data_IF_696443421338
#
_entry.id   IF_696443421338
#
_cell.length_a   1.000
_cell.length_b   1.000
_cell.length_c   1.000
_cell.angle_alpha   90.00
_cell.angle_beta   90.00
_cell.angle_gamma   90.00
#
_symmetry.space_group_name_H-M   'P 1'
#
loop_
_entity.id
_entity.type
_entity.pdbx_description
1 polymer ?
#
# COMPACT_ATOMS: atom_id res chain seq x y z
N UNK A 1 14.15 7.53 -44.91
CA UNK A 1 14.13 9.08 -43.65
C UNK A 1 14.69 8.31 -42.25
N UNK A 2 15.42 7.50 -41.65
CA UNK A 2 14.53 7.41 -39.98
C UNK A 2 14.74 8.54 -39.24
N UNK A 3 13.69 8.32 -38.68
CA UNK A 3 13.09 9.33 -37.60
C UNK A 3 13.99 8.71 -36.48
N UNK A 4 15.05 9.96 -36.27
CA UNK A 4 15.81 10.08 -34.74
C UNK A 4 14.51 10.20 -34.06
N UNK A 5 13.95 9.31 -32.98
CA UNK A 5 13.61 9.55 -32.30
C UNK A 5 14.20 9.81 -30.99
N UNK A 6 14.04 11.23 -30.89
CA UNK A 6 14.52 11.37 -29.35
C UNK A 6 14.16 11.35 -27.86
N UNK A 7 15.48 10.32 -27.39
CA UNK A 7 14.94 10.28 -26.08
C UNK A 7 15.15 10.96 -25.17
N UNK A 8 13.97 11.36 -24.54
CA UNK A 8 13.72 12.12 -23.57
C UNK A 8 14.33 11.69 -22.64
N UNK A 9 15.52 12.18 -21.12
CA UNK A 9 15.88 11.61 -19.97
C UNK A 9 15.15 12.69 -19.19
N UNK A 10 14.74 11.58 -17.85
CA UNK A 10 13.73 11.77 -16.81
C UNK A 10 15.05 11.72 -15.92
N UNK A 11 15.37 13.01 -15.21
CA UNK A 11 16.00 12.69 -13.87
C UNK A 11 14.92 12.68 -12.94
N UNK A 12 15.06 11.43 -12.00
CA UNK A 12 14.35 10.42 -10.92
C UNK A 12 14.75 11.19 -9.74
N UNK A 13 15.83 12.34 -9.72
CA UNK A 13 16.28 12.97 -8.44
C UNK A 13 15.91 14.44 -8.23
N UNK A 14 15.50 14.69 -9.69
CA UNK A 14 15.00 15.83 -10.24
C UNK A 14 13.61 16.79 -8.92
N UNK A 15 13.75 17.49 -8.00
CA UNK A 15 13.03 18.39 -7.35
C UNK A 15 12.76 19.76 -7.62
N UNK A 16 12.51 20.40 -8.96
CA UNK A 16 12.82 21.79 -9.51
C UNK A 16 11.35 22.51 -9.90
N UNK A 17 10.11 21.40 -10.02
CA UNK A 17 9.33 21.41 -9.92
C UNK A 17 7.89 21.07 -8.78
N UNK A 18 8.06 21.76 -7.86
CA UNK A 18 7.15 21.02 -6.70
C UNK A 18 5.55 21.32 -6.88
N UNK A 19 5.01 20.33 -6.97
CA UNK A 19 3.52 19.97 -7.42
C UNK A 19 2.62 19.81 -5.72
N UNK A 20 2.98 19.45 -4.92
CA UNK A 20 2.03 19.27 -3.35
C UNK A 20 3.06 18.51 -2.76
N UNK A 21 2.75 19.65 -1.53
CA UNK A 21 3.93 18.76 -0.07
C UNK A 21 2.46 18.72 1.25
N UNK A 22 2.98 17.77 2.15
CA UNK A 22 2.11 17.55 3.22
C UNK A 22 2.30 16.37 4.19
N UNK A 23 1.58 16.41 5.10
CA UNK A 23 0.97 15.41 5.81
C UNK A 23 -0.06 14.73 5.24
N UNK A 24 0.08 13.10 5.19
CA UNK A 24 -0.84 12.50 4.76
C UNK A 24 -1.74 12.10 5.88
N UNK A 25 -3.09 12.25 5.48
CA UNK A 25 -4.29 12.39 6.45
C UNK A 25 -4.06 10.53 6.87
N UNK A 26 -3.73 9.44 6.62
CA UNK A 26 -3.84 7.95 6.62
C UNK A 26 -2.95 7.84 7.97
N UNK A 27 -2.70 8.35 8.88
CA UNK A 27 -2.06 8.40 10.05
C UNK A 27 -2.48 7.45 11.24
N UNK A 28 -1.78 6.60 11.81
CA UNK A 28 -2.27 5.77 12.92
C UNK A 28 -2.00 6.96 14.07
N UNK A 29 -3.22 7.10 14.95
CA UNK A 29 -2.66 7.88 16.49
C UNK A 29 -3.49 6.81 17.40
N UNK A 30 -2.64 6.45 18.08
CA UNK A 30 -2.62 6.26 19.62
C UNK A 30 -3.83 7.19 20.50
N UNK A 31 -5.13 7.04 20.72
CA UNK A 31 -5.93 7.96 21.09
C UNK A 31 -6.30 7.60 22.52
N UNK A 32 -6.59 8.51 23.00
CA UNK A 32 -6.91 8.73 24.57
C UNK A 32 -8.18 7.60 24.61
N UNK A 33 -8.12 6.80 25.32
CA UNK A 33 -9.10 5.88 26.31
C UNK A 33 -9.06 6.42 28.03
N UNK A 34 -9.43 7.38 28.02
CA UNK A 34 -9.74 7.93 29.30
C UNK A 34 -9.96 9.36 29.73
N UNK A 35 -9.82 10.43 28.95
CA UNK A 35 -9.75 11.50 29.38
C UNK A 35 -8.89 12.40 30.38
N UNK A 36 -7.04 11.74 30.16
CA UNK A 36 -5.97 12.21 30.70
C UNK A 36 -5.15 12.19 29.09
N UNK A 37 -5.15 13.89 29.25
CA UNK A 37 -3.82 14.01 27.78
C UNK A 37 -2.71 13.03 28.08
N UNK A 38 -2.73 11.95 27.45
CA UNK A 38 -1.08 11.22 27.06
C UNK A 38 -0.71 12.02 25.55
N UNK A 39 0.39 12.60 25.33
CA UNK A 39 0.50 12.85 24.33
C UNK A 39 1.18 11.24 23.53
N UNK A 40 -0.38 10.80 22.51
CA UNK A 40 -0.14 9.57 22.25
C UNK A 40 0.93 9.64 21.17
N UNK A 41 1.56 8.29 21.57
CA UNK A 41 2.32 8.17 20.14
C UNK A 41 1.69 7.94 18.52
N UNK A 42 2.10 8.74 18.09
CA UNK A 42 1.63 8.87 16.43
C UNK A 42 2.80 8.40 15.57
N UNK A 43 1.63 7.14 14.82
CA UNK A 43 2.67 7.16 12.83
C UNK A 43 1.99 7.88 11.90
N UNK A 44 3.07 9.28 11.43
CA UNK A 44 2.42 9.84 10.35
C UNK A 44 3.15 9.76 9.30
N UNK A 45 2.86 10.31 8.10
CA UNK A 45 3.57 10.15 6.52
C UNK A 45 3.54 11.57 6.37
N UNK A 46 4.58 12.13 6.30
CA UNK A 46 5.05 13.28 5.46
C UNK A 46 5.72 13.09 4.16
N UNK A 47 5.04 13.46 2.55
CA UNK A 47 4.98 13.61 1.54
C UNK A 47 5.41 14.99 0.78
N UNK A 48 6.12 14.27 -0.23
CA UNK A 48 6.52 15.72 -1.32
C UNK A 48 6.05 14.97 -2.69
N UNK A 49 5.78 15.68 -3.56
CA UNK A 49 5.72 15.75 -5.00
C UNK A 49 6.16 16.65 -5.95
N UNK A 50 7.03 15.84 -7.19
CA UNK A 50 7.83 16.69 -7.55
C UNK A 50 7.36 16.04 -9.15
N UNK A 51 6.95 17.56 -10.27
CA UNK A 51 6.66 16.84 -11.75
C UNK A 51 8.11 16.72 -12.32
N UNK A 52 8.29 15.42 -13.40
CA UNK A 52 9.27 15.05 -13.77
C UNK A 52 9.17 15.18 -15.38
N UNK A 53 8.12 15.05 -15.57
CA UNK A 53 7.63 15.40 -17.20
C UNK A 53 6.20 15.17 -17.42
N UNK A 54 5.57 15.60 -18.41
CA UNK A 54 4.04 15.71 -18.11
C UNK A 54 4.02 15.87 -19.95
N UNK A 55 2.29 14.82 -20.34
CA UNK A 55 2.64 14.92 -22.21
C UNK A 55 1.08 14.21 -22.08
N UNK A 56 0.48 14.63 -23.03
CA UNK A 56 -1.71 14.64 -23.25
C UNK A 56 -1.63 13.34 -22.27
N UNK A 57 -0.95 11.82 -22.93
CA UNK A 57 -1.50 10.83 -22.32
C UNK A 57 -1.00 10.30 -21.12
N UNK A 58 0.27 10.67 -20.51
CA UNK A 58 0.62 10.41 -19.25
C UNK A 58 1.34 11.69 -18.44
N UNK A 59 2.21 11.42 -17.16
CA UNK A 59 2.64 12.32 -16.50
C UNK A 59 3.37 11.92 -15.79
N UNK A 60 4.60 11.88 -15.23
CA UNK A 60 5.40 11.37 -14.54
C UNK A 60 6.09 12.44 -13.33
N UNK A 61 6.34 11.86 -12.48
CA UNK A 61 6.35 12.92 -11.02
C UNK A 61 6.90 11.57 -10.16
N UNK A 62 8.23 12.28 -9.16
CA UNK A 62 8.82 11.98 -8.23
C UNK A 62 7.83 11.90 -6.73
N UNK A 63 7.46 11.07 -6.00
CA UNK A 63 7.11 11.08 -4.28
C UNK A 63 8.20 10.42 -3.83
N UNK A 64 8.18 11.86 -2.69
CA UNK A 64 9.08 11.35 -1.45
C UNK A 64 8.37 11.36 -0.55
N UNK A 65 7.89 10.06 0.38
CA UNK A 65 7.62 9.78 1.73
C UNK A 65 8.48 9.94 3.19
N UNK A 66 8.62 10.27 4.06
CA UNK A 66 8.92 9.94 4.86
C UNK A 66 7.57 9.47 5.87
N UNK A 67 8.19 8.34 6.49
CA UNK A 67 7.34 7.85 7.36
C UNK A 67 7.91 8.25 9.10
N UNK A 68 7.64 8.38 9.97
CA UNK A 68 7.39 8.90 11.27
C UNK A 68 6.89 8.44 12.49
N UNK A 69 7.10 7.52 13.78
CA UNK A 69 6.62 7.21 15.16
C UNK A 69 6.98 8.29 15.67
N UNK A 70 6.44 9.31 16.32
CA UNK A 70 6.76 10.44 17.10
C UNK A 70 7.23 11.11 16.13
N UNK A 71 8.92 11.45 16.74
CA UNK A 71 9.75 12.64 16.45
C UNK A 71 10.92 11.19 15.42
N UNK A 72 10.36 10.19 15.90
CA UNK A 72 11.71 9.01 15.28
C UNK A 72 10.96 8.83 13.54
N UNK A 73 11.87 9.42 12.84
CA UNK A 73 11.70 8.89 11.64
C UNK A 73 12.36 7.35 11.17
N UNK A 74 11.44 6.67 11.13
CA UNK A 74 11.36 5.39 10.98
C UNK A 74 11.27 4.33 9.44
N UNK A 75 11.06 5.27 8.53
CA UNK A 75 11.34 4.89 6.99
C UNK A 75 11.18 5.85 5.95
N UNK A 76 11.67 5.37 4.78
CA UNK A 76 11.81 6.72 3.35
C UNK A 76 11.31 5.53 2.58
N UNK A 77 10.12 6.27 1.62
CA UNK A 77 10.23 5.59 0.34
C UNK A 77 10.43 7.29 -0.96
N UNK A 78 11.28 6.80 -1.34
CA UNK A 78 11.51 7.62 -2.80
C UNK A 78 11.28 6.79 -4.27
N UNK A 79 9.60 7.31 -4.90
CA UNK A 79 9.20 7.06 -5.88
C UNK A 79 9.45 7.55 -7.11
N UNK A 80 9.77 7.14 -8.39
CA UNK A 80 8.95 7.91 -9.61
C UNK A 80 7.63 6.92 -9.71
N UNK A 81 6.62 7.75 -9.86
CA UNK A 81 5.34 7.51 -10.27
C UNK A 81 4.91 7.56 -11.84
N UNK A 82 4.33 6.69 -12.58
CA UNK A 82 4.18 7.12 -13.86
C UNK A 82 2.98 6.99 -14.11
N UNK A 83 1.87 7.95 -14.31
CA UNK A 83 0.48 7.60 -14.80
C UNK A 83 0.35 7.76 -16.16
N UNK A 84 -0.53 6.44 -16.14
CA UNK A 84 -0.78 5.88 -17.94
C UNK A 84 -2.26 6.68 -18.13
N UNK A 85 -2.74 7.26 -18.71
CA UNK A 85 -4.06 7.49 -19.72
C UNK A 85 -3.91 6.23 -21.06
N UNK A 86 -2.94 5.42 -20.95
CA UNK A 86 -2.93 4.61 -22.75
C UNK A 86 -2.34 3.13 -22.17
N UNK A 87 -2.42 2.34 -23.15
CA UNK A 87 -1.71 0.60 -23.04
C UNK A 87 -0.68 0.93 -24.20
N UNK A 88 -0.98 1.88 -25.14
CA UNK A 88 0.42 1.75 -25.94
C UNK A 88 1.67 2.29 -25.39
N UNK A 89 2.23 1.30 -24.94
CA UNK A 89 3.45 1.27 -23.66
C UNK A 89 4.10 -0.15 -23.92
N UNK A 90 5.45 0.56 -24.07
CA UNK A 90 6.41 -0.66 -24.25
C UNK A 90 7.56 -0.20 -22.80
N UNK A 91 8.58 -1.50 -22.75
CA UNK A 91 9.31 -1.08 -21.60
C UNK A 91 10.47 -2.01 -21.83
N UNK A 92 12.06 -1.24 -22.17
CA UNK A 92 13.30 -2.01 -22.28
C UNK A 92 13.94 -1.76 -21.19
N UNK A 93 14.77 -2.75 -20.81
CA UNK A 93 15.60 -2.59 -19.20
C UNK A 93 17.18 -3.38 -20.03
N UNK A 94 17.43 -3.64 -21.09
CA UNK A 94 18.65 -3.78 -21.63
C UNK A 94 19.60 -3.24 -20.85
N UNK A 95 19.47 -1.50 -20.90
CA UNK A 95 20.75 -0.70 -20.64
C UNK A 95 20.70 0.45 -20.27
N UNK A 96 19.30 0.02 -18.83
CA UNK A 96 18.30 1.15 -18.13
C UNK A 96 17.20 1.13 -18.47
N UNK A 97 16.42 2.03 -17.90
CA UNK A 97 15.09 1.52 -17.49
C UNK A 97 14.33 2.79 -18.67
N UNK A 98 13.69 2.34 -19.99
CA UNK A 98 13.62 3.11 -21.37
C UNK A 98 12.22 2.78 -21.45
N UNK A 99 11.37 3.70 -21.60
CA UNK A 99 9.63 3.44 -20.92
C UNK A 99 9.09 3.88 -22.74
N UNK A 100 8.81 3.35 -23.63
CA UNK A 100 8.04 4.14 -24.80
C UNK A 100 6.56 4.15 -24.81
N UNK A 101 6.01 5.55 -24.44
CA UNK A 101 4.49 5.87 -24.68
C UNK A 101 4.50 6.70 -25.59
N UNK A 102 3.26 6.11 -26.07
CA UNK A 102 2.75 6.76 -27.82
C UNK A 102 3.20 7.07 -28.38
N UNK A 103 4.63 6.34 -28.53
CA UNK A 103 5.75 7.08 -29.34
C UNK A 103 6.99 7.49 -29.20
N UNK A 104 7.01 8.48 -27.72
CA UNK A 104 7.75 8.85 -26.59
C UNK A 104 8.61 8.18 -26.02
N UNK A 105 10.02 8.27 -26.47
CA UNK A 105 10.54 7.30 -25.84
C UNK A 105 11.50 7.98 -24.52
N UNK A 106 11.75 7.41 -23.17
CA UNK A 106 11.78 8.14 -22.22
C UNK A 106 12.83 7.61 -21.65
N UNK A 107 14.06 7.67 -21.42
CA UNK A 107 14.95 7.04 -19.93
C UNK A 107 14.62 7.63 -18.56
N UNK A 108 14.32 6.45 -18.10
CA UNK A 108 14.16 6.86 -16.79
C UNK A 108 15.39 6.92 -15.79
N UNK A 109 16.14 7.88 -15.00
CA UNK A 109 17.11 8.02 -14.66
C UNK A 109 16.88 7.56 -12.82
N UNK A 110 16.91 6.49 -12.28
CA UNK A 110 16.77 6.75 -10.64
C UNK A 110 17.76 7.05 -10.19
N UNK A 111 17.56 8.36 -9.01
CA UNK A 111 18.05 8.91 -8.42
C UNK A 111 19.28 7.92 -7.29
N UNK A 112 18.87 6.80 -6.90
CA UNK A 112 19.48 5.81 -6.50
C UNK A 112 18.87 3.96 -6.95
N UNK A 113 19.46 3.24 -6.49
CA UNK A 113 19.27 1.87 -6.81
C UNK A 113 18.31 1.30 -6.27
N UNK A 114 17.67 1.68 -5.29
CA UNK A 114 16.45 1.43 -4.53
C UNK A 114 15.30 2.27 -4.85
N UNK A 115 15.15 3.55 -5.80
CA UNK A 115 14.45 4.14 -5.73
C UNK A 115 13.47 3.46 -6.84
N UNK A 116 12.18 3.26 -6.47
CA UNK A 116 10.96 2.38 -6.61
C UNK A 116 10.16 3.31 -7.94
N UNK A 117 10.09 2.83 -9.22
CA UNK A 117 9.06 3.33 -10.32
C UNK A 117 8.11 2.40 -9.98
N UNK A 118 7.03 3.47 -10.17
CA UNK A 118 5.69 2.50 -10.16
C UNK A 118 4.94 2.55 -11.50
N UNK A 119 4.24 2.31 -12.92
CA UNK A 119 3.41 2.70 -13.40
C UNK A 119 2.26 2.00 -13.27
N UNK A 120 1.44 3.33 -12.95
CA UNK A 120 0.42 3.41 -12.61
C UNK A 120 -1.02 3.90 -14.13
N UNK A 121 -1.36 2.51 -14.54
CA UNK A 121 -2.03 2.74 -15.51
C UNK A 121 -3.60 2.63 -14.81
N UNK A 122 -4.35 3.85 -15.30
CA UNK A 122 -5.71 4.17 -14.75
C UNK A 122 -6.89 3.48 -15.52
N UNK A 123 -6.86 2.94 -16.54
CA UNK A 123 -7.42 1.71 -17.26
C UNK A 123 -7.33 0.34 -16.42
N UNK A 124 -8.11 -0.84 -16.97
CA UNK A 124 -8.16 -2.15 -16.60
C UNK A 124 -6.57 -2.87 -17.65
N UNK A 125 -6.28 -1.99 -18.71
CA UNK A 125 -5.73 -3.13 -19.39
C UNK A 125 -4.43 -2.55 -19.32
N UNK A 126 -3.39 -3.82 -19.15
CA UNK A 126 -1.74 -3.99 -18.63
C UNK A 126 -1.38 -4.55 -19.91
N UNK A 127 -0.16 -4.02 -20.45
CA UNK A 127 0.34 -4.70 -21.76
C UNK A 127 0.80 -5.63 -21.21
N UNK A 128 0.54 -6.85 -22.42
CA UNK A 128 1.40 -7.87 -22.04
C UNK A 128 2.74 -8.35 -22.31
N UNK A 129 3.17 -8.67 -21.06
CA UNK A 129 4.77 -8.82 -21.45
C UNK A 129 5.69 -7.45 -20.55
N UNK A 130 4.53 -6.48 -19.90
CA UNK A 130 5.21 -5.12 -20.22
C UNK A 130 6.78 -5.46 -18.54
N UNK A 131 6.25 -6.05 -17.60
CA UNK A 131 6.90 -6.94 -16.21
C UNK A 131 7.36 -8.08 -16.50
N UNK A 132 7.28 -8.98 -17.46
CA UNK A 132 7.60 -10.23 -17.45
C UNK A 132 9.13 -10.48 -16.82
N UNK A 133 10.06 -9.43 -16.99
CA UNK A 133 11.48 -9.38 -16.03
C UNK A 133 11.45 -7.79 -15.78
N UNK A 134 11.14 -7.47 -15.13
CA UNK A 134 10.76 -6.45 -14.02
C UNK A 134 11.97 -6.56 -12.76
N UNK A 135 12.98 -5.57 -12.51
CA UNK A 135 13.65 -5.73 -11.34
C UNK A 135 12.58 -5.42 -10.20
N UNK A 136 13.36 -5.92 -9.34
CA UNK A 136 12.75 -5.99 -7.88
C UNK A 136 12.41 -4.35 -7.24
N UNK A 137 12.49 -3.37 -8.39
CA UNK A 137 12.21 -2.00 -7.65
C UNK A 137 11.15 -1.43 -8.48
N UNK A 138 10.81 -2.27 -10.07
CA UNK A 138 9.63 -2.06 -10.85
C UNK A 138 8.26 -2.51 -10.54
N UNK A 139 7.26 -1.57 -10.24
CA UNK A 139 5.91 -1.94 -10.19
C UNK A 139 4.96 -1.59 -11.54
N UNK A 140 3.82 -2.33 -11.44
CA UNK A 140 2.90 -2.01 -12.19
C UNK A 140 1.81 -2.82 -12.22
N UNK A 141 0.46 -1.45 -11.83
CA UNK A 141 -0.66 -1.66 -11.59
C UNK A 141 -1.84 -1.17 -12.55
N UNK A 142 -2.90 -1.48 -12.51
CA UNK A 142 -3.93 -1.41 -13.25
C UNK A 142 -5.20 -0.86 -12.69
N UNK A 143 -6.29 0.28 -13.09
CA UNK A 143 -7.43 0.34 -12.27
C UNK A 143 -6.56 1.70 -11.37
N UNK A 144 -5.28 1.78 -11.72
CA UNK A 144 -4.61 3.16 -10.69
C UNK A 144 -5.72 4.75 -10.17
N UNK A 145 -5.45 4.87 -9.14
CA UNK A 145 -6.23 5.84 -9.06
C UNK A 145 -5.19 6.43 -7.54
N UNK A 146 -5.34 7.71 -7.27
CA UNK A 146 -4.87 8.91 -6.09
C UNK A 146 -5.95 8.48 -5.16
N UNK A 147 -7.27 8.32 -5.22
CA UNK A 147 -8.44 8.33 -4.47
C UNK A 147 -8.80 7.20 -3.79
N UNK A 148 -8.37 7.26 -2.38
CA UNK A 148 -8.09 6.69 -1.04
C UNK A 148 -10.13 5.53 -1.13
N UNK A 149 -9.95 4.62 -0.73
CA UNK A 149 -11.32 4.29 -0.70
C UNK A 149 -11.59 3.10 0.25
N UNK A 150 -12.79 3.07 1.14
CA UNK A 150 -12.99 1.49 2.08
C UNK A 150 -13.71 1.02 1.23
N UNK A 151 -13.01 -0.63 1.39
CA UNK A 151 -13.75 -1.79 1.03
C UNK A 151 -13.88 -2.60 1.99
N UNK A 152 -14.91 -3.93 2.16
CA UNK A 152 -14.71 -5.29 2.64
C UNK A 152 -14.58 -5.97 2.12
N UNK A 153 -13.81 -7.13 2.48
CA UNK A 153 -13.31 -8.27 2.28
C UNK A 153 -14.71 -9.78 2.40
N UNK A 154 -13.81 -10.54 1.74
CA UNK A 154 -14.57 -11.97 1.71
C UNK A 154 -14.23 -12.95 3.34
N UNK A 155 -13.30 -11.85 4.40
CA UNK A 155 -12.81 -12.51 5.33
C UNK A 155 -13.67 -11.43 6.41
N UNK A 156 -14.72 -12.16 7.08
CA UNK A 156 -15.81 -10.90 8.02
C UNK A 156 -14.51 -10.14 9.23
N UNK A 157 -15.06 -9.34 9.30
CA UNK A 157 -14.44 -8.08 10.32
C UNK A 157 -12.89 -7.62 9.39
N UNK A 158 -13.02 -8.30 8.50
CA UNK A 158 -11.17 -7.77 7.48
C UNK A 158 -12.03 -6.94 6.67
N UNK A 159 -11.04 -5.39 6.94
CA UNK A 159 -11.78 -4.93 5.71
C UNK A 159 -10.54 -3.35 4.91
N UNK A 160 -10.60 -3.55 3.68
CA UNK A 160 -9.25 -2.37 3.28
C UNK A 160 -9.45 -1.12 3.13
N UNK A 161 -8.82 0.01 3.60
CA UNK A 161 -8.60 0.95 3.27
C UNK A 161 -7.38 1.65 2.56
N UNK A 162 -7.25 2.10 1.14
CA UNK A 162 -6.46 3.23 0.72
C UNK A 162 -6.65 2.91 -0.92
N UNK A 163 -5.49 3.36 -1.64
CA UNK A 163 -5.92 3.66 -2.90
C UNK A 163 -6.19 2.16 -4.03
N UNK A 164 -6.94 1.92 -5.04
CA UNK A 164 -7.32 0.68 -5.67
C UNK A 164 -6.01 -0.17 -6.08
N UNK A 165 -5.10 0.20 -5.90
CA UNK A 165 -3.70 -0.42 -6.81
C UNK A 165 -3.77 -0.83 -5.48
N UNK A 166 -3.71 -0.27 -4.33
CA UNK A 166 -2.81 -1.24 -3.00
C UNK A 166 -4.03 -2.44 -2.95
N UNK A 167 -5.31 -1.94 -3.15
CA UNK A 167 -6.20 -2.62 -2.92
C UNK A 167 -6.34 -4.35 -3.51
N UNK A 168 -6.21 -4.09 -5.27
CA UNK A 168 -6.21 -5.06 -5.67
C UNK A 168 -5.13 -5.96 -5.56
N UNK A 169 -3.79 -5.82 -5.09
CA UNK A 169 -2.44 -6.57 -4.61
C UNK A 169 -3.26 -7.03 -3.27
N UNK A 170 -3.77 -6.70 -2.05
CA UNK A 170 -4.22 -7.15 -1.17
C UNK A 170 -5.34 -7.97 -1.52
N UNK A 171 -6.67 -7.97 -2.43
CA UNK A 171 -7.46 -9.01 -2.89
C UNK A 171 -6.53 -10.22 -3.41
N UNK A 172 -5.38 -9.74 -4.70
CA UNK A 172 -4.60 -10.96 -5.19
C UNK A 172 -4.06 -12.17 -3.91
N UNK A 173 -3.50 -11.33 -3.61
CA UNK A 173 -3.13 -11.93 -1.84
C UNK A 173 -4.02 -12.87 -0.87
N UNK A 174 -5.22 -12.12 -0.59
CA UNK A 174 -6.42 -12.86 0.08
C UNK A 174 -6.96 -14.06 -0.86
N UNK A 175 -7.52 -13.76 -1.49
CA UNK A 175 -7.56 -14.66 -2.82
C UNK A 175 -6.98 -16.48 -3.23
N UNK A 176 -5.00 -16.17 -2.48
CA UNK A 176 -4.26 -17.66 -2.95
C UNK A 176 -4.14 -17.96 -1.86
N UNK A 177 -4.94 -17.67 -0.22
CA UNK A 177 -5.33 -17.91 0.94
C UNK A 177 -5.82 -18.94 0.52
N UNK A 178 -6.75 -19.14 0.12
CA UNK A 178 -7.11 -20.79 -0.15
C UNK A 178 -5.92 -21.47 -0.61
N UNK A 179 -5.58 -21.70 -1.32
CA UNK A 179 -4.23 -22.63 -1.83
C UNK A 179 -3.77 -23.05 -0.89
N UNK A 180 -3.63 -22.19 0.24
CA UNK A 180 -2.56 -22.55 1.34
C UNK A 180 -3.33 -22.75 2.51
N UNK A 181 -4.02 -24.13 2.81
CA UNK A 181 -4.61 -24.34 3.81
C UNK A 181 -3.85 -24.46 5.24
N UNK A 182 -2.60 -24.73 5.05
CA UNK A 182 -2.02 -24.29 6.75
C UNK A 182 -1.71 -22.90 7.31
N UNK A 183 -1.90 -22.02 6.32
CA UNK A 183 -1.68 -20.38 6.46
C UNK A 183 -3.41 -19.88 7.03
N UNK A 184 -4.23 -20.65 6.08
CA UNK A 184 -5.50 -20.13 6.33
C UNK A 184 -5.99 -21.10 7.60
N UNK A 185 -5.57 -21.76 8.61
CA UNK A 185 -5.81 -23.11 9.11
C UNK A 185 -5.14 -21.69 10.57
N UNK A 186 -4.04 -21.48 10.70
CA UNK A 186 -3.23 -20.39 11.24
C UNK A 186 -4.80 -19.36 11.95
N UNK A 187 -4.55 -18.86 10.40
CA UNK A 187 -5.58 -17.42 10.84
C UNK A 187 -7.06 -17.44 11.10
N UNK A 188 -7.35 -18.52 10.95
CA UNK A 188 -8.43 -19.19 11.67
C UNK A 188 -9.03 -19.03 12.76
N UNK A 189 -7.36 -20.01 13.28
CA UNK A 189 -7.44 -20.35 14.72
C UNK A 189 -7.02 -18.96 15.21
N UNK A 190 -6.15 -18.28 15.24
CA UNK A 190 -5.71 -17.21 15.70
C UNK A 190 -7.24 -16.09 15.75
N UNK A 191 -8.37 -16.55 15.46
CA UNK A 191 -9.59 -15.82 15.01
C UNK A 191 -11.06 -16.33 16.11
N UNK A 192 -10.51 -17.42 16.05
CA UNK A 192 -11.70 -18.36 16.67
C UNK A 192 -11.65 -18.30 18.62
N UNK A 193 -10.24 -17.69 19.07
CA UNK A 193 -10.25 -17.97 20.33
C UNK A 193 -10.73 -16.31 20.67
N UNK A 194 -11.91 -15.82 20.16
CA UNK A 194 -12.91 -14.67 19.75
C UNK A 194 -13.89 -14.87 20.37
N UNK A 195 -15.00 -14.28 21.92
CA UNK A 195 -16.21 -14.30 21.44
C UNK A 195 -17.10 -13.26 20.59
N UNK A 196 -16.19 -11.68 20.44
CA UNK A 196 -16.80 -11.47 19.26
C UNK A 196 -15.28 -10.97 18.32
N UNK A 197 -15.20 -11.22 17.10
CA UNK A 197 -13.64 -10.98 16.83
C UNK A 197 -13.80 -9.85 16.37
N UNK A 198 -12.39 -9.05 16.69
CA UNK A 198 -12.28 -7.70 16.23
C UNK A 198 -12.22 -7.32 14.74
N UNK A 199 -12.22 -5.90 14.82
CA UNK A 199 -12.57 -5.26 13.46
C UNK A 199 -10.78 -5.03 13.07
N UNK A 200 -10.74 -5.54 11.96
CA UNK A 200 -9.32 -4.79 11.02
C UNK A 200 -9.31 -4.27 10.11
N UNK A 201 -8.63 -3.16 9.41
CA UNK A 201 -8.60 -2.36 8.53
C UNK A 201 -7.63 -2.27 8.04
N UNK A 202 -6.93 -3.00 7.08
CA UNK A 202 -5.95 -3.28 6.31
C UNK A 202 -5.68 -1.80 5.94
N UNK A 203 -4.79 -1.13 5.66
CA UNK A 203 -4.23 0.14 5.26
C UNK A 203 -2.78 0.72 4.83
N UNK A 204 -2.84 0.92 3.69
CA UNK A 204 -1.49 1.11 3.07
C UNK A 204 -0.48 2.06 3.95
N UNK A 205 0.99 1.24 4.01
CA UNK A 205 1.53 2.05 4.11
C UNK A 205 2.72 1.89 3.44
N UNK A 206 2.52 3.54 3.56
CA UNK A 206 3.73 4.59 2.63
C UNK A 206 4.84 4.22 2.53
N UNK A 207 5.50 4.00 3.75
CA UNK A 207 6.91 4.20 3.45
C UNK A 207 7.10 3.20 5.24
N UNK A 208 8.47 2.89 5.68
CA UNK A 208 8.81 2.53 6.95
C UNK A 208 8.33 0.65 7.28
N UNK A 209 8.29 0.10 8.76
CA UNK A 209 7.94 -0.82 9.17
C UNK A 209 6.11 -1.34 9.25
N UNK A 210 5.54 -2.38 8.92
CA UNK A 210 4.37 -2.28 8.88
C UNK A 210 4.03 -2.13 10.45
N UNK A 211 2.73 -1.19 10.87
CA UNK A 211 2.72 -0.77 12.26
C UNK A 211 0.90 -1.09 12.26
N UNK A 212 0.97 -1.30 13.50
CA UNK A 212 -0.72 -1.38 13.97
C UNK A 212 -1.14 -0.27 15.10
N UNK A 213 -2.30 -0.24 15.33
CA UNK A 213 -2.57 0.65 16.56
C UNK A 213 -4.25 1.14 15.94
N UNK A 214 -4.87 2.13 16.73
CA UNK A 214 -5.74 2.53 16.33
C UNK A 214 -6.15 3.59 15.72
N UNK A 215 -6.85 2.92 14.47
CA UNK A 215 -6.96 3.64 13.20
C UNK A 215 -7.93 4.78 13.57
N UNK A 216 -7.39 6.23 11.94
CA UNK A 216 -8.05 7.58 12.35
C UNK A 216 -9.90 7.34 12.46
N UNK A 217 -10.65 8.24 12.23
CA UNK A 217 -11.54 8.44 12.12
C UNK A 217 -12.51 7.89 10.82
N UNK A 218 -12.40 6.87 10.08
CA UNK A 218 -13.73 6.41 8.76
C UNK A 218 -14.63 6.89 8.72
N UNK A 219 -15.04 7.43 9.81
CA UNK A 219 -16.64 7.40 9.47
C UNK A 219 -17.21 8.92 8.26
N UNK A 220 -16.02 9.37 7.71
CA UNK A 220 -15.82 10.46 6.75
C UNK A 220 -16.19 9.55 5.50
N UNK A 221 -15.04 8.69 5.14
CA UNK A 221 -14.91 8.06 4.11
C UNK A 221 -15.39 6.64 3.47
N UNK A 222 -16.24 6.24 4.81
CA UNK A 222 -17.06 4.95 4.57
C UNK A 222 -18.44 5.25 3.73
N UNK A 223 -18.37 4.40 2.61
CA UNK A 223 -19.68 4.61 2.08
C UNK A 223 -21.13 4.16 2.66
N UNK A 224 -22.07 4.55 2.57
CA UNK A 224 -23.23 4.82 3.13
C UNK A 224 -23.30 3.05 3.47
N UNK A 225 -23.65 2.41 2.54
CA UNK A 225 -23.46 1.18 2.61
C UNK A 225 -23.31 -0.06 3.03
N UNK A 226 -22.69 0.37 4.06
CA UNK A 226 -21.11 -0.17 4.70
C UNK A 226 -21.19 0.38 6.03
N UNK A 227 -21.87 1.99 6.63
CA UNK A 227 -21.70 2.16 7.76
C UNK A 227 -21.99 1.75 8.73
N UNK A 228 -22.80 0.90 8.58
CA UNK A 228 -23.28 -0.23 9.75
C UNK A 228 -22.04 -1.56 9.91
N UNK A 229 -21.33 -1.42 9.38
CA UNK A 229 -20.18 -2.15 9.49
C UNK A 229 -18.95 -2.36 10.43
N UNK A 230 -18.99 -1.08 10.53
CA UNK A 230 -17.60 -0.60 11.63
C UNK A 230 -18.09 0.64 12.06
N UNK A 231 -18.74 0.40 13.51
CA UNK A 231 -19.34 1.62 14.10
C UNK A 231 -18.81 2.42 15.05
N UNK A 232 -17.54 2.19 14.93
CA UNK A 232 -15.97 3.18 15.70
C UNK A 232 -15.31 2.54 16.32
N UNK A 233 -15.21 1.09 16.59
CA UNK A 233 -13.94 0.81 17.24
C UNK A 233 -13.13 -0.24 15.96
N UNK A 234 -12.05 0.11 15.76
CA UNK A 234 -11.59 -0.98 14.37
C UNK A 234 -9.64 -0.50 15.03
N UNK A 235 -8.77 -1.95 14.39
CA UNK A 235 -7.43 -1.60 14.14
C UNK A 235 -7.17 -1.21 13.10
N UNK A 236 -6.42 -0.36 12.79
CA UNK A 236 -5.50 0.25 11.64
C UNK A 236 -4.27 -1.01 11.37
N UNK A 237 -4.16 -1.61 10.20
CA UNK A 237 -2.52 -2.30 10.34
C UNK A 237 -2.19 -1.99 9.06
N UNK A 238 -1.25 -1.11 9.47
CA UNK A 238 0.04 -0.81 8.02
C UNK A 238 0.39 -1.54 6.85
N UNK A 239 0.23 -2.09 5.92
CA UNK A 239 0.71 -2.56 5.04
C UNK A 239 1.21 -1.93 3.79
N UNK A 240 2.48 -2.52 3.64
CA UNK A 240 3.08 -2.45 1.76
C UNK A 240 2.62 -3.48 1.16
N UNK A 241 2.23 -3.97 0.45
CA UNK A 241 2.21 -5.36 -0.12
C UNK A 241 3.15 -5.00 -1.58
N UNK A 242 4.07 -4.03 -1.45
CA UNK A 242 5.26 -4.38 -2.19
C UNK A 242 6.63 -3.88 -1.75
N UNK A 243 6.61 -4.72 -0.42
CA UNK A 243 7.69 -4.58 0.63
C UNK A 243 8.28 -5.82 0.81
N UNK A 244 7.99 -6.76 -0.02
CA UNK A 244 8.73 -8.41 0.30
C UNK A 244 9.34 -8.81 -0.39
N UNK A 245 10.95 -8.37 0.42
CA UNK A 245 11.81 -8.47 0.20
C UNK A 245 12.38 -10.17 1.26
N UNK A 246 12.34 -11.38 0.66
CA UNK A 246 12.25 -12.50 0.98
C UNK A 246 11.42 -13.51 1.36
N UNK A 247 10.37 -13.02 2.07
CA UNK A 247 9.06 -13.34 2.00
C UNK A 247 8.17 -13.56 0.72
N UNK A 248 7.08 -14.75 0.23
CA UNK A 248 6.63 -14.24 -0.46
C UNK A 248 5.16 -13.31 0.17
N UNK A 249 4.63 -12.08 -0.70
CA UNK A 249 3.79 -11.56 -0.14
C UNK A 249 2.98 -12.10 0.61
N UNK A 250 1.82 -13.18 0.14
CA UNK A 250 1.35 -13.88 0.98
C UNK A 250 1.52 -14.26 1.99
N UNK A 251 2.30 -14.86 2.47
CA UNK A 251 2.80 -15.20 3.80
C UNK A 251 2.84 -14.24 4.73
N UNK A 252 3.56 -13.12 4.00
CA UNK A 252 3.55 -11.83 5.18
C UNK A 252 2.63 -10.74 5.41
N UNK A 253 1.34 -10.93 4.71
CA UNK A 253 0.20 -10.73 4.88
C UNK A 253 -0.43 -11.48 6.05
N UNK A 254 -0.36 -12.71 5.89
CA UNK A 254 -0.68 -14.04 6.70
C UNK A 254 -0.55 -13.19 8.04
N UNK A 255 0.85 -13.40 7.99
CA UNK A 255 1.49 -13.48 9.49
C UNK A 255 1.11 -12.23 9.85
N UNK A 256 1.28 -10.89 9.26
CA UNK A 256 1.04 -9.41 10.01
C UNK A 256 -0.73 -9.27 10.60
N UNK A 257 -1.86 -10.36 9.61
CA UNK A 257 -2.58 -10.31 10.11
C UNK A 257 -2.73 -11.25 11.82
N UNK A 258 -1.93 -12.85 11.90
CA UNK A 258 -1.97 -13.28 12.87
C UNK A 258 -1.41 -12.39 14.38
N UNK A 259 -0.26 -11.68 13.96
CA UNK A 259 0.45 -11.09 14.79
C UNK A 259 -0.55 -10.34 15.11
N UNK A 260 -1.47 -9.34 14.28
CA UNK A 260 -2.30 -8.54 14.62
C UNK A 260 -3.60 -9.09 16.04
N UNK A 261 -4.11 -9.95 15.32
CA UNK A 261 -4.98 -11.12 16.05
C UNK A 261 -4.57 -11.51 17.30
N UNK A 262 -3.32 -11.43 17.24
CA UNK A 262 -2.79 -12.27 18.78
C UNK A 262 -2.60 -11.13 19.67
N UNK A 263 -2.06 -9.87 19.31
CA UNK A 263 -2.05 -8.67 19.91
C UNK A 263 -3.31 -8.21 20.68
N UNK A 264 -4.64 -8.71 20.63
CA UNK A 264 -5.82 -8.16 20.96
C UNK A 264 -5.67 -9.34 22.19
N UNK A 265 -5.04 -10.21 22.54
CA UNK A 265 -5.19 -10.76 23.83
C UNK A 265 -4.01 -11.65 24.23
N UNK A 266 -3.98 -11.09 25.45
CA UNK A 266 -3.60 -12.32 26.04
C UNK A 266 -4.39 -12.94 27.30
N UNK A 267 -5.54 -11.80 27.50
CA UNK A 267 -6.64 -11.95 28.94
C UNK A 267 -8.31 -12.17 28.38
N UNK A 268 -8.49 -12.12 26.87
CA UNK A 268 -9.79 -11.86 26.04
C UNK A 268 -9.96 -13.58 25.76
N UNK A 269 -9.08 -14.66 26.02
CA UNK A 269 -9.45 -16.18 25.27
C UNK A 269 -10.50 -16.25 26.04
N UNK A 270 -11.11 -16.71 25.37
CA UNK A 270 -12.47 -18.07 26.00
C UNK A 270 -11.16 -19.17 26.88
N UNK A 271 -11.81 -18.86 28.16
CA UNK A 271 -10.72 -19.92 29.39
C UNK A 271 -11.49 -21.86 28.14
N UNK A 272 -10.41 -22.15 27.76
CA UNK A 272 -10.32 -23.47 27.43
C UNK A 272 -11.43 -24.50 28.20
N UNK A 273 -12.31 -25.18 27.37
CA UNK A 273 -13.29 -25.80 28.12
C UNK A 273 -12.55 -26.86 29.39
N UNK A 274 -12.73 -26.55 30.50
CA UNK A 274 -12.51 -26.81 31.85
C UNK A 274 -12.26 -28.58 31.46
N UNK A 275 -11.28 -28.79 31.56
CA UNK A 275 -10.69 -30.10 32.34
C UNK A 275 -11.44 -29.95 34.08
N UNK A 276 -13.10 -30.45 34.35
CA UNK A 276 -12.89 -31.02 35.28
C UNK A 276 -11.91 -32.03 36.29
N UNK A 277 -11.13 -31.83 37.44
CA UNK A 277 -10.69 -32.53 38.19
C UNK A 277 -11.42 -32.92 39.32
#
# INVERSE_FOLDING_TARGET
>A
MTAVTQTFNVDGGDKSEPLSAGEMDEAVAYDATGGEERLGSRAYYEYEVYKLYSADQFNIQRRLIEAFDDDVKVGTVDEIQVWLDTANVSLSQECGLDLEVEGVLLRLNKATPDQRVHLLFIGEAIPAGLADNADGTLRVDANASADARFETTAIDHLYIYGTPQFQNRVYEQLALLSGYPELKKTLDAARQGYANVPDIVLMQCHAGPAQQGPGFDLSRVIPAKYAHLLPGDYTAVLYDPYQAKGLDSLTALARLLQDAYEAFAPDVLVPAPGTDI
#
